data_IF_687723198554
#
_entry.id   IF_687723198554
#
_cell.length_a   1.000
_cell.length_b   1.000
_cell.length_c   1.000
_cell.angle_alpha   90.00
_cell.angle_beta   90.00
_cell.angle_gamma   90.00
#
_symmetry.space_group_name_H-M   'P 1'
#
loop_
_entity.id
_entity.type
_entity.pdbx_description
1 polymer ?
#
# COMPACT_ATOMS: atom_id res chain seq x y z
N UNK A 1 20.60 -21.51 -39.35
CA UNK A 1 21.42 -20.06 -38.81
C UNK A 1 20.73 -19.66 -37.52
N UNK A 2 21.89 -20.08 -36.41
CA UNK A 2 21.04 -19.73 -35.41
C UNK A 2 21.71 -18.26 -34.77
N UNK A 3 19.94 -17.58 -34.47
CA UNK A 3 20.08 -16.46 -33.68
C UNK A 3 21.29 -16.59 -31.95
N UNK A 4 22.35 -16.59 -32.03
CA UNK A 4 22.97 -16.75 -30.56
C UNK A 4 22.11 -15.38 -29.50
N UNK A 5 21.40 -15.49 -28.95
CA UNK A 5 21.31 -14.81 -27.63
C UNK A 5 22.31 -14.21 -27.19
N UNK A 6 22.11 -12.72 -27.56
CA UNK A 6 24.07 -12.11 -27.09
C UNK A 6 23.32 -12.38 -25.25
N UNK A 7 24.24 -12.86 -24.11
CA UNK A 7 23.74 -12.93 -22.94
C UNK A 7 23.83 -11.57 -21.99
N UNK A 8 22.41 -11.56 -21.40
CA UNK A 8 22.63 -10.36 -20.66
C UNK A 8 24.21 -10.45 -19.62
N UNK A 9 24.48 -8.75 -20.14
CA UNK A 9 25.81 -9.12 -18.92
C UNK A 9 25.07 -8.64 -17.82
N UNK A 10 25.07 -9.55 -17.16
CA UNK A 10 25.15 -8.98 -15.54
C UNK A 10 26.34 -8.64 -14.96
N UNK A 11 25.27 -7.51 -14.81
CA UNK A 11 26.57 -6.62 -13.93
C UNK A 11 26.66 -6.47 -12.71
N UNK A 12 28.30 -6.91 -12.50
CA UNK A 12 28.85 -7.13 -11.39
C UNK A 12 28.89 -5.82 -10.29
N UNK A 13 28.20 -5.69 -9.67
CA UNK A 13 28.04 -4.09 -8.95
C UNK A 13 29.00 -3.60 -7.72
N UNK A 14 30.03 -4.61 -7.76
CA UNK A 14 31.33 -4.29 -7.11
C UNK A 14 31.37 -4.11 -5.37
N UNK A 15 29.90 -3.29 -5.02
CA UNK A 15 29.68 -2.82 -3.76
C UNK A 15 28.52 -3.50 -2.62
N UNK A 16 28.79 -4.44 -1.51
CA UNK A 16 27.83 -4.63 -1.20
C UNK A 16 26.60 -3.63 -0.39
N UNK A 17 25.62 -3.78 0.22
CA UNK A 17 24.75 -3.29 0.62
C UNK A 17 25.25 -1.86 1.60
N UNK A 18 26.20 -2.68 2.84
CA UNK A 18 27.11 -1.69 3.83
C UNK A 18 27.74 -0.61 3.14
N UNK A 19 28.78 -1.12 2.11
CA UNK A 19 29.25 0.24 1.36
C UNK A 19 28.73 1.13 0.66
N UNK A 20 27.86 0.81 -0.14
CA UNK A 20 26.85 1.98 -1.32
C UNK A 20 26.63 2.31 -0.48
N UNK A 21 25.68 2.25 0.57
CA UNK A 21 25.00 3.27 2.08
C UNK A 21 25.87 4.03 2.80
N UNK A 22 27.28 3.83 3.19
CA UNK A 22 28.21 4.06 3.54
C UNK A 22 28.63 5.18 2.92
N UNK A 23 28.68 5.25 1.60
CA UNK A 23 29.05 5.54 0.45
C UNK A 23 27.79 6.90 0.23
N UNK A 24 26.89 6.36 0.17
CA UNK A 24 25.69 7.54 0.07
C UNK A 24 25.71 8.39 1.29
N UNK A 25 25.88 8.12 2.32
CA UNK A 25 25.85 8.68 3.51
C UNK A 25 26.80 9.77 3.76
N UNK A 26 27.76 9.36 3.09
CA UNK A 26 28.96 10.60 3.13
C UNK A 26 29.00 12.02 2.42
N UNK A 27 28.26 11.88 1.38
CA UNK A 27 27.64 12.87 0.37
C UNK A 27 26.89 14.58 1.68
N UNK A 28 27.51 15.23 2.06
CA UNK A 28 27.51 16.33 2.48
C UNK A 28 25.98 16.91 2.22
N UNK A 29 25.83 16.97 1.00
CA UNK A 29 24.53 17.59 0.71
C UNK A 29 22.98 16.69 0.15
N UNK A 30 23.44 15.70 0.42
CA UNK A 30 22.38 14.38 0.06
C UNK A 30 22.38 14.45 -1.43
N UNK A 31 22.91 14.90 -2.09
CA UNK A 31 22.35 15.16 -4.04
C UNK A 31 22.66 13.65 -4.34
N UNK A 32 23.22 12.80 -3.70
CA UNK A 32 23.68 11.47 -3.97
C UNK A 32 22.27 10.72 -3.60
N UNK A 33 21.40 10.92 -3.11
CA UNK A 33 20.31 10.57 -2.88
C UNK A 33 19.25 9.84 -3.72
N UNK A 34 19.67 9.69 -4.69
CA UNK A 34 19.05 9.32 -5.97
C UNK A 34 18.52 7.77 -6.45
N UNK A 35 17.03 6.94 -5.97
CA UNK A 35 16.27 6.73 -5.99
C UNK A 35 15.47 6.22 -7.17
N UNK A 36 14.68 4.75 -7.37
CA UNK A 36 13.72 5.24 -8.87
C UNK A 36 12.43 5.30 -7.92
N UNK A 37 11.58 6.51 -8.77
CA UNK A 37 10.40 6.27 -8.21
C UNK A 37 9.27 5.21 -8.19
N UNK A 38 9.65 3.93 -8.85
CA UNK A 38 8.91 3.33 -9.22
C UNK A 38 7.42 3.49 -9.05
N UNK A 39 6.86 4.40 -10.16
CA UNK A 39 5.57 5.23 -10.43
C UNK A 39 4.82 3.97 -11.01
N UNK A 40 5.28 2.94 -11.59
CA UNK A 40 4.61 2.03 -12.55
C UNK A 40 3.63 1.06 -11.36
N UNK A 41 4.59 0.63 -10.52
CA UNK A 41 4.80 -0.13 -9.42
C UNK A 41 3.74 0.45 -8.38
N UNK A 42 4.11 1.55 -7.86
CA UNK A 42 3.31 2.18 -7.21
C UNK A 42 1.47 2.26 -7.39
N UNK A 43 1.39 2.49 -9.31
CA UNK A 43 0.26 3.33 -9.32
C UNK A 43 -0.58 1.51 -9.44
N UNK A 44 0.24 0.37 -9.57
CA UNK A 44 -0.43 -1.04 -9.51
C UNK A 44 -0.81 -0.99 -8.22
N UNK A 45 0.35 -0.93 -6.96
CA UNK A 45 -0.18 -1.09 -5.83
C UNK A 45 -1.78 -0.15 -5.17
N UNK A 46 -1.40 0.98 -5.58
CA UNK A 46 -2.30 1.82 -5.74
C UNK A 46 -3.90 1.37 -6.06
N UNK A 47 -3.91 0.55 -7.70
CA UNK A 47 -4.97 -0.19 -7.93
C UNK A 47 -5.25 -1.18 -7.16
N UNK A 48 -4.71 -2.09 -6.74
CA UNK A 48 -4.92 -3.39 -6.05
C UNK A 48 -5.63 -2.57 -4.28
N UNK A 49 -5.34 -1.66 -3.31
CA UNK A 49 -5.59 -1.16 -2.65
C UNK A 49 -7.10 -0.69 -3.40
N UNK A 50 -7.31 -0.23 -4.14
CA UNK A 50 -8.60 0.26 -4.50
C UNK A 50 -9.76 -0.85 -4.64
N UNK A 51 -9.02 -2.26 -5.48
CA UNK A 51 -10.10 -2.82 -5.81
C UNK A 51 -10.60 -3.83 -3.59
N UNK A 52 -9.42 -4.18 -3.28
CA UNK A 52 -9.09 -4.28 -1.41
C UNK A 52 -10.70 -3.32 -1.13
N UNK A 53 -10.81 -2.33 -0.89
CA UNK A 53 -11.60 -1.13 -0.50
C UNK A 53 -12.91 -1.45 -1.18
N UNK A 54 -13.09 -1.40 -2.63
CA UNK A 54 -14.10 -2.20 -3.24
C UNK A 54 -14.93 -3.44 -2.60
N UNK A 55 -13.95 -4.49 -2.85
CA UNK A 55 -14.62 -5.41 -2.25
C UNK A 55 -15.14 -5.62 -0.84
N UNK A 56 -15.03 -4.86 0.00
CA UNK A 56 -15.19 -4.26 1.28
C UNK A 56 -16.47 -3.46 1.73
N UNK A 57 -16.24 -2.64 0.90
CA UNK A 57 -17.36 -1.37 0.26
C UNK A 57 -18.87 -2.36 -0.16
N UNK A 58 -18.92 -3.68 -0.96
CA UNK A 58 -19.79 -4.69 -2.06
C UNK A 58 -20.04 -5.62 -0.61
N UNK A 59 -19.45 -6.00 0.41
CA UNK A 59 -19.59 -6.68 1.57
C UNK A 59 -20.35 -5.93 2.74
N UNK A 60 -19.97 -4.96 2.91
CA UNK A 60 -20.91 -4.07 4.08
C UNK A 60 -22.16 -3.46 3.35
N UNK A 61 -22.63 -3.19 1.83
CA UNK A 61 -23.48 -3.36 1.45
C UNK A 61 -24.88 -4.44 1.39
N UNK A 62 -24.00 -5.66 1.66
CA UNK A 62 -24.59 -6.85 1.44
C UNK A 62 -24.91 -7.11 3.21
N UNK A 63 -24.28 -6.70 4.07
CA UNK A 63 -24.57 -6.68 5.27
C UNK A 63 -25.79 -5.72 5.75
N UNK A 64 -25.60 -5.00 5.33
CA UNK A 64 -26.82 -3.66 5.60
C UNK A 64 -28.33 -4.29 5.02
N UNK A 65 -28.02 -4.50 3.03
CA UNK A 65 -29.54 -5.60 3.16
C UNK A 65 -30.00 -6.62 3.93
N UNK A 66 -28.71 -7.56 4.88
CA UNK A 66 -29.32 -8.60 5.32
C UNK A 66 -29.98 -8.12 6.42
N UNK A 67 -29.74 -6.82 7.22
CA UNK A 67 -29.87 -6.04 8.57
C UNK A 67 -31.05 -5.37 8.28
N UNK A 68 -31.53 -4.90 6.77
CA UNK A 68 -32.78 -4.27 6.40
C UNK A 68 -33.68 -5.47 6.42
N UNK A 69 -33.52 -6.45 5.77
CA UNK A 69 -34.80 -7.38 5.23
C UNK A 69 -34.92 -8.59 6.91
N UNK A 70 -34.11 -8.59 8.01
CA UNK A 70 -34.03 -8.68 8.79
C UNK A 70 -35.77 -8.54 10.41
N UNK A 71 -35.86 -9.23 10.80
CA UNK A 71 -36.70 -9.10 11.94
C UNK A 71 -36.49 -9.37 13.43
N UNK A 72 -34.85 -9.71 13.34
CA UNK A 72 -33.96 -9.90 14.47
C UNK A 72 -33.70 -8.59 14.87
N UNK A 73 -34.61 -7.83 16.09
CA UNK A 73 -34.39 -6.84 16.78
C UNK A 73 -32.40 -6.87 17.10
N UNK A 74 -32.08 -7.80 17.99
CA UNK A 74 -31.18 -8.13 18.31
C UNK A 74 -29.48 -7.50 17.38
N UNK A 75 -29.92 -8.14 16.20
CA UNK A 75 -28.86 -8.15 14.48
C UNK A 75 -29.31 -6.32 14.23
N UNK A 76 -30.42 -5.83 14.55
CA UNK A 76 -30.57 -4.61 14.03
C UNK A 76 -30.20 -3.61 14.69
N UNK A 77 -29.93 -3.65 16.28
CA UNK A 77 -29.51 -3.01 17.26
C UNK A 77 -27.63 -2.75 16.89
N UNK A 78 -27.47 -3.92 17.04
CA UNK A 78 -26.07 -4.08 16.53
C UNK A 78 -25.42 -3.64 15.04
N UNK A 79 -26.32 -3.25 13.68
CA UNK A 79 -26.03 -2.57 12.68
C UNK A 79 -26.14 -1.11 13.26
N UNK A 80 -27.20 -0.96 14.43
CA UNK A 80 -27.87 1.20 14.29
C UNK A 80 -26.80 1.34 15.37
N UNK A 81 -26.44 0.50 16.34
CA UNK A 81 -25.32 1.14 18.07
C UNK A 81 -24.25 0.73 17.64
N UNK A 82 -22.92 1.07 17.97
CA UNK A 82 -21.72 0.67 18.28
C UNK A 82 -21.62 -0.26 19.20
N UNK A 83 -22.03 0.43 20.64
CA UNK A 83 -21.83 -0.34 21.87
C UNK A 83 -22.56 -1.62 21.71
N UNK A 84 -23.87 -1.82 21.08
CA UNK A 84 -24.64 -3.40 21.33
C UNK A 84 -23.77 -3.83 20.19
N UNK A 85 -23.18 -3.34 19.22
CA UNK A 85 -21.87 -4.28 18.48
C UNK A 85 -21.01 -4.75 19.24
N UNK A 86 -20.16 -3.77 19.95
CA UNK A 86 -19.10 -4.36 20.76
C UNK A 86 -19.77 -5.04 21.67
N UNK A 87 -20.43 -5.49 22.54
CA UNK A 87 -21.30 -6.12 23.46
C UNK A 87 -21.34 -7.42 22.73
N UNK A 88 -21.92 -7.88 21.21
CA UNK A 88 -22.39 -9.48 21.10
C UNK A 88 -21.61 -9.46 20.33
N UNK A 89 -20.20 -8.64 20.08
CA UNK A 89 -18.83 -9.66 19.68
C UNK A 89 -17.92 -9.70 20.91
N UNK A 90 -18.17 -9.49 21.72
CA UNK A 90 -17.45 -10.15 23.35
C UNK A 90 -18.42 -11.43 23.61
N UNK A 91 -19.61 -11.30 23.36
CA UNK A 91 -20.25 -12.89 23.69
C UNK A 91 -20.11 -13.66 22.74
N UNK A 92 -19.72 -13.31 21.55
CA UNK A 92 -19.39 -14.08 20.51
C UNK A 92 -20.46 -14.73 19.35
N UNK A 93 -21.18 -13.56 19.10
CA UNK A 93 -21.91 -13.56 18.31
C UNK A 93 -21.58 -13.81 16.71
N UNK A 94 -21.87 -14.68 16.09
CA UNK A 94 -21.01 -14.64 14.87
C UNK A 94 -21.23 -13.45 13.75
N UNK A 95 -22.22 -12.97 14.00
CA UNK A 95 -23.01 -12.49 12.86
C UNK A 95 -22.06 -10.79 13.00
N UNK A 96 -21.96 -10.34 14.81
CA UNK A 96 -21.35 -9.26 14.83
C UNK A 96 -20.14 -9.53 15.14
N UNK A 97 -19.23 -10.11 15.19
CA UNK A 97 -18.16 -10.93 14.69
C UNK A 97 -17.81 -10.43 13.15
N UNK A 98 -18.43 -11.25 12.37
CA UNK A 98 -18.58 -10.48 10.95
C UNK A 98 -18.18 -9.36 10.57
N UNK A 99 -19.30 -8.29 10.84
CA UNK A 99 -19.35 -7.22 11.12
C UNK A 99 -18.03 -6.03 11.34
N UNK A 100 -18.23 -6.75 12.45
CA UNK A 100 -17.02 -5.68 13.54
C UNK A 100 -15.66 -5.93 12.91
N UNK A 101 -15.34 -7.25 12.00
CA UNK A 101 -14.40 -7.77 11.28
C UNK A 101 -13.62 -6.95 10.03
N UNK A 102 -15.40 -6.71 9.20
CA UNK A 102 -15.34 -6.54 7.95
C UNK A 102 -15.27 -4.79 8.11
N UNK A 103 -16.01 -3.91 9.12
CA UNK A 103 -15.85 -2.96 9.36
C UNK A 103 -14.21 -2.23 10.05
N UNK A 104 -13.12 -2.81 10.77
CA UNK A 104 -12.39 -2.60 10.56
C UNK A 104 -10.81 -3.19 10.09
N UNK A 105 -10.91 -4.21 8.92
CA UNK A 105 -10.83 -4.22 7.64
C UNK A 105 -10.54 -3.07 6.77
N UNK A 106 -12.11 -2.68 6.59
CA UNK A 106 -12.43 -1.38 6.18
C UNK A 106 -11.44 -0.05 6.08
N UNK A 107 -10.87 0.10 7.95
CA UNK A 107 -10.72 1.13 8.30
C UNK A 107 -9.74 1.07 8.11
N UNK A 108 -8.74 0.15 8.44
CA UNK A 108 -7.30 -0.51 7.74
C UNK A 108 -6.93 0.12 6.22
N UNK A 109 -7.74 -0.89 5.04
CA UNK A 109 -7.46 -0.79 3.59
C UNK A 109 -7.71 1.02 3.50
N UNK A 110 -8.70 1.47 4.14
CA UNK A 110 -9.23 2.74 3.77
C UNK A 110 -7.98 3.95 3.87
N UNK A 111 -7.60 4.03 5.19
CA UNK A 111 -6.17 4.70 5.66
C UNK A 111 -5.01 4.51 4.80
N UNK A 112 -4.67 2.70 4.57
CA UNK A 112 -3.46 3.06 3.76
C UNK A 112 -3.32 3.29 2.19
N UNK A 113 -5.00 3.09 1.93
CA UNK A 113 -4.98 3.37 0.45
C UNK A 113 -4.85 4.90 0.44
N UNK A 114 -5.68 5.91 1.06
CA UNK A 114 -5.12 7.78 1.63
C UNK A 114 -3.96 7.93 1.85
N UNK A 115 -3.03 7.54 2.74
CA UNK A 115 -1.87 7.21 2.97
C UNK A 115 -0.76 7.07 1.79
N UNK A 116 -0.97 5.97 1.26
CA UNK A 116 -0.40 5.72 -0.13
C UNK A 116 -0.84 6.71 -1.48
N UNK A 117 -1.64 7.35 -1.49
CA UNK A 117 -2.18 8.36 -2.50
C UNK A 117 -1.18 9.83 -1.74
N UNK A 118 -1.18 9.73 -0.45
CA UNK A 118 -0.85 11.04 -0.25
C UNK A 118 0.83 11.18 -0.46
N UNK A 119 1.46 9.65 -0.50
CA UNK A 119 3.07 9.87 -0.41
C UNK A 119 3.33 9.91 -2.33
N UNK A 120 2.01 9.10 -2.77
CA UNK A 120 2.45 9.05 -4.28
C UNK A 120 2.42 10.39 -5.08
N UNK A 121 1.50 11.25 -4.08
CA UNK A 121 0.94 12.52 -4.64
C UNK A 121 2.49 13.49 -4.78
N UNK A 122 3.42 13.06 -3.03
CA UNK A 122 4.46 14.33 -3.03
C UNK A 122 5.64 13.35 -3.49
N UNK A 123 5.63 12.22 -4.02
CA UNK A 123 7.19 11.79 -4.79
C UNK A 123 6.88 11.79 -6.22
N UNK A 124 5.63 11.88 -6.76
CA UNK A 124 5.26 12.88 -7.83
C UNK A 124 5.46 14.06 -7.81
N UNK A 125 5.18 14.52 -7.00
CA UNK A 125 5.91 16.15 -7.41
C UNK A 125 7.27 16.11 -6.98
N UNK A 126 8.39 15.58 -6.37
CA UNK A 126 9.40 15.49 -6.72
C UNK A 126 10.19 16.03 -8.21
N UNK A 127 11.27 16.88 -7.79
CA UNK A 127 11.21 17.38 -9.23
C UNK A 127 12.94 16.29 -9.75
N UNK A 128 13.40 16.34 -10.90
CA UNK A 128 14.28 15.11 -11.33
C UNK A 128 16.06 15.75 -10.64
N UNK A 129 16.39 14.86 -10.41
CA UNK A 129 17.78 15.28 -9.91
C UNK A 129 18.66 15.97 -10.80
N UNK A 130 19.40 17.07 -9.89
CA UNK A 130 20.09 18.01 -10.99
C UNK A 130 21.82 17.62 -11.75
N UNK A 131 21.55 17.62 -12.81
CA UNK A 131 22.61 16.60 -14.13
C UNK A 131 24.26 16.68 -13.33
N UNK A 132 24.72 17.25 -12.35
CA UNK A 132 25.55 16.98 -11.42
C UNK A 132 25.28 16.05 -10.44
N UNK A 133 24.72 15.42 -9.62
CA UNK A 133 24.47 14.49 -9.09
C UNK A 133 23.80 13.05 -9.49
N UNK A 134 23.41 13.31 -10.83
CA UNK A 134 23.28 12.02 -11.57
C UNK A 134 24.37 11.78 -12.32
N UNK A 135 25.36 12.55 -12.49
CA UNK A 135 27.44 12.06 -12.86
C UNK A 135 27.52 11.34 -11.83
N UNK A 136 27.78 12.31 -10.76
CA UNK A 136 28.30 11.39 -9.52
C UNK A 136 28.23 9.92 -9.23
N UNK A 137 26.49 9.61 -9.10
CA UNK A 137 25.90 8.74 -8.93
C UNK A 137 25.87 7.68 -9.56
N UNK A 138 26.14 7.78 -11.10
CA UNK A 138 26.19 6.95 -12.42
C UNK A 138 27.27 5.94 -12.40
N UNK A 139 28.27 5.80 -11.27
CA UNK A 139 28.45 4.60 -10.97
C UNK A 139 28.32 3.36 -9.81
N UNK A 140 27.13 3.72 -9.34
CA UNK A 140 26.34 3.05 -8.44
C UNK A 140 24.83 3.15 -8.17
N UNK A 141 24.18 3.16 -9.31
CA UNK A 141 22.81 3.02 -9.74
C UNK A 141 22.44 2.32 -10.56
N UNK A 142 21.56 0.90 -10.74
CA UNK A 142 21.24 0.43 -11.29
C UNK A 142 20.29 0.78 -12.39
#
# INVERSE_FOLDING_TARGET
MNDIEKPTEIIDHGLGFAEASRLLASDVDSESFIFRKFNRLSARNIWYLQCEVLALEEKLEKLDRLVDRSTDTSLQESARKWEMLVIQCNEGEPRALEMMATVRELRARLREYHETLKLQSEIASMHRPEGRALQATRHFTV
#
